data_IF_302926190657
#
_entry.id   IF_302926190657
#
_cell.length_a   1.000
_cell.length_b   1.000
_cell.length_c   1.000
_cell.angle_alpha   90.00
_cell.angle_beta   90.00
_cell.angle_gamma   90.00
#
_symmetry.space_group_name_H-M   'P 1'
#
loop_
_entity.id
_entity.type
_entity.pdbx_description
1 polymer ?
#
# COMPACT_ATOMS: atom_id res chain seq x y z
N UNK A 1 -9.68 58.43 22.12
CA UNK A 1 -9.92 57.16 22.31
C UNK A 1 -10.25 55.74 21.95
N UNK A 2 -11.50 55.74 21.75
CA UNK A 2 -12.67 54.74 21.47
C UNK A 2 -11.60 54.33 19.84
N UNK A 3 -11.16 54.69 18.79
CA UNK A 3 -10.49 54.43 17.46
C UNK A 3 -8.90 53.50 17.81
N UNK A 4 -8.16 53.74 18.90
CA UNK A 4 -7.25 53.26 18.62
C UNK A 4 -7.07 51.84 19.63
N UNK A 5 -8.00 51.91 20.64
CA UNK A 5 -8.63 50.07 20.93
C UNK A 5 -9.11 49.42 19.85
N UNK A 6 -10.15 49.57 18.77
CA UNK A 6 -9.98 48.77 18.19
C UNK A 6 -9.11 48.06 17.24
N UNK A 7 -8.08 49.45 16.77
CA UNK A 7 -7.05 48.49 15.83
C UNK A 7 -5.78 47.78 16.48
N UNK A 8 -5.97 47.76 18.20
CA UNK A 8 -5.14 47.17 19.16
C UNK A 8 -5.58 45.51 19.36
N UNK A 9 -7.20 45.68 19.43
CA UNK A 9 -7.69 44.41 19.35
C UNK A 9 -8.19 43.58 17.76
N UNK A 10 -8.04 44.11 17.02
CA UNK A 10 -8.01 43.46 15.59
C UNK A 10 -6.56 43.18 15.23
N UNK A 11 -5.46 44.06 15.56
CA UNK A 11 -3.80 43.39 15.48
C UNK A 11 -3.43 42.32 16.23
N UNK A 12 -4.20 42.33 17.11
CA UNK A 12 -3.99 41.05 18.23
C UNK A 12 -4.93 39.39 17.54
N UNK A 13 -5.55 39.67 17.01
CA UNK A 13 -6.79 38.86 16.86
C UNK A 13 -6.12 38.15 15.57
N UNK A 14 -5.29 39.29 14.46
CA UNK A 14 -4.63 38.58 13.33
C UNK A 14 -3.54 38.22 13.64
N UNK A 15 -2.86 38.28 14.68
CA UNK A 15 -1.53 37.91 15.04
C UNK A 15 -1.86 36.69 15.83
N UNK A 16 -3.05 36.60 16.66
CA UNK A 16 -3.20 35.34 16.94
C UNK A 16 -3.74 34.26 16.00
N UNK A 17 -4.45 34.54 15.24
CA UNK A 17 -4.83 33.45 13.83
C UNK A 17 -3.70 33.50 12.39
N UNK A 18 -2.63 33.78 13.00
CA UNK A 18 -1.54 34.00 12.03
C UNK A 18 -0.34 32.62 12.88
N UNK A 19 -0.77 32.58 14.24
CA UNK A 19 0.12 32.11 15.09
C UNK A 19 -0.54 31.07 14.79
N UNK A 20 -1.80 30.91 15.25
CA UNK A 20 -2.71 29.10 14.96
C UNK A 20 -2.52 28.57 13.60
N UNK A 21 -2.39 29.58 12.48
CA UNK A 21 -2.34 29.07 11.45
C UNK A 21 -1.26 28.47 11.47
N UNK A 22 0.41 28.71 11.66
CA UNK A 22 1.69 28.32 11.90
C UNK A 22 2.03 27.11 12.46
N UNK A 23 1.23 27.21 13.80
CA UNK A 23 1.27 26.20 14.60
C UNK A 23 0.42 24.52 13.93
N UNK A 24 -0.62 25.12 13.26
CA UNK A 24 -1.43 24.16 12.44
C UNK A 24 -0.56 23.39 11.42
N UNK A 25 0.43 24.23 10.73
CA UNK A 25 0.57 23.75 9.41
C UNK A 25 1.89 23.04 10.43
N UNK A 26 2.74 23.96 11.03
CA UNK A 26 3.89 22.81 11.99
C UNK A 26 3.24 21.52 12.22
N UNK A 27 2.21 21.33 13.15
CA UNK A 27 1.95 19.92 13.60
C UNK A 27 1.48 18.88 12.23
N UNK A 28 0.59 19.72 10.88
CA UNK A 28 0.67 18.77 10.07
C UNK A 28 1.45 17.82 9.48
N UNK A 29 2.72 18.66 8.94
CA UNK A 29 4.63 17.95 8.95
C UNK A 29 5.21 17.04 10.15
N UNK A 30 4.70 17.46 11.42
CA UNK A 30 5.46 16.74 12.24
C UNK A 30 4.17 15.42 12.42
N UNK A 31 2.70 15.49 12.05
CA UNK A 31 2.47 13.84 11.99
C UNK A 31 2.59 13.57 10.92
N UNK A 32 2.73 13.98 9.70
CA UNK A 32 2.84 13.44 8.62
C UNK A 32 4.55 12.21 8.43
N UNK A 33 5.44 12.75 9.43
CA UNK A 33 6.83 12.51 9.58
C UNK A 33 6.36 11.07 10.29
N UNK A 34 5.58 11.66 11.97
CA UNK A 34 5.79 10.22 12.64
C UNK A 34 5.03 9.46 11.83
N UNK A 35 3.43 9.32 11.58
CA UNK A 35 3.09 8.48 10.77
C UNK A 35 3.71 7.66 9.48
N UNK A 36 4.37 8.26 8.91
CA UNK A 36 4.76 8.07 7.75
C UNK A 36 6.05 7.04 8.19
N UNK A 37 7.04 7.33 9.88
CA UNK A 37 8.07 6.59 9.89
C UNK A 37 6.95 5.33 10.59
N UNK A 38 6.03 5.44 11.24
CA UNK A 38 5.42 4.69 12.09
C UNK A 38 4.54 3.34 10.79
N UNK A 39 4.16 3.81 9.99
CA UNK A 39 3.43 2.83 9.11
C UNK A 39 4.75 1.49 8.17
N UNK A 40 5.63 2.63 7.64
CA UNK A 40 7.01 2.08 7.89
C UNK A 40 6.85 0.61 8.32
N UNK A 41 7.58 1.09 9.60
CA UNK A 41 8.14 0.19 10.95
C UNK A 41 6.46 -0.95 11.20
N UNK A 42 5.19 -0.54 11.24
CA UNK A 42 4.52 -1.50 10.84
C UNK A 42 4.05 -2.61 10.09
N UNK A 43 4.19 -1.68 8.95
CA UNK A 43 3.83 -2.75 7.16
C UNK A 43 5.27 -3.48 7.13
N UNK A 44 6.34 -3.78 7.82
CA UNK A 44 7.47 -4.14 7.93
C UNK A 44 7.24 -6.38 8.40
N UNK A 45 6.38 -5.80 8.90
CA UNK A 45 5.52 -7.44 9.34
C UNK A 45 4.96 -8.43 7.96
N UNK A 46 4.30 -7.28 6.72
CA UNK A 46 3.67 -7.99 5.61
C UNK A 46 5.10 -9.05 4.67
N UNK A 47 5.96 -8.73 4.29
CA UNK A 47 6.88 -9.51 3.76
C UNK A 47 8.43 -10.31 4.82
N UNK A 48 7.96 -9.78 5.55
CA UNK A 48 8.91 -10.59 6.76
C UNK A 48 8.92 -12.00 6.85
N UNK A 49 8.14 -13.10 6.54
CA UNK A 49 8.68 -14.32 5.76
C UNK A 49 8.84 -14.60 4.62
N UNK A 50 8.29 -14.15 4.17
CA UNK A 50 8.76 -14.00 2.33
C UNK A 50 9.90 -13.49 2.01
N UNK A 51 10.75 -12.86 2.69
CA UNK A 51 12.01 -12.56 2.85
C UNK A 51 13.06 -13.72 2.98
N UNK A 52 12.45 -14.16 4.28
CA UNK A 52 13.31 -15.51 4.68
C UNK A 52 12.78 -16.88 4.01
N UNK A 53 11.88 -16.97 2.97
CA UNK A 53 10.94 -18.11 2.71
C UNK A 53 12.42 -19.02 2.27
N UNK A 54 13.48 -18.86 1.76
CA UNK A 54 14.58 -19.91 1.13
C UNK A 54 15.22 -21.36 2.60
N UNK A 55 15.08 -20.07 3.59
CA UNK A 55 15.87 -20.51 4.87
C UNK A 55 14.63 -21.48 5.85
N UNK A 56 13.62 -21.00 5.41
CA UNK A 56 12.24 -21.87 5.92
C UNK A 56 11.94 -23.03 5.19
N UNK A 57 11.77 -22.70 3.84
CA UNK A 57 11.59 -24.00 2.56
C UNK A 57 12.55 -25.31 3.32
N UNK A 58 14.02 -24.85 3.39
CA UNK A 58 15.37 -25.83 4.09
C UNK A 58 15.18 -26.16 5.15
N UNK A 59 14.59 -25.57 6.22
CA UNK A 59 14.49 -26.22 7.46
C UNK A 59 12.81 -27.52 7.57
N UNK A 60 12.04 -26.71 7.23
CA UNK A 60 11.03 -27.08 7.23
C UNK A 60 10.40 -28.69 5.87
N UNK A 61 10.82 -28.47 4.84
CA UNK A 61 10.91 -29.33 3.44
C UNK A 61 9.86 -28.45 3.22
N UNK A 62 9.61 -28.05 2.92
CA UNK A 62 8.29 -26.89 2.16
C UNK A 62 8.51 -27.07 0.27
N UNK A 63 7.33 -27.37 -0.29
CA UNK A 63 7.33 -27.68 -1.56
C UNK A 63 7.40 -26.02 -1.75
N UNK A 64 7.11 -25.54 -3.51
CA UNK A 64 7.15 -24.29 -3.77
C UNK A 64 5.74 -23.40 -3.48
N UNK A 65 4.80 -24.77 -3.33
CA UNK A 65 3.14 -24.54 -3.22
C UNK A 65 3.25 -23.98 -1.95
N UNK A 66 3.50 -25.11 -1.00
CA UNK A 66 3.83 -25.02 0.45
C UNK A 66 4.25 -23.14 1.14
N UNK A 67 5.20 -22.89 0.45
CA UNK A 67 6.28 -21.63 0.64
C UNK A 67 4.93 -20.34 0.19
N UNK A 68 4.34 -20.31 -0.81
CA UNK A 68 3.57 -19.54 -1.57
C UNK A 68 2.33 -19.12 -0.30
N UNK A 69 2.14 -20.21 0.52
CA UNK A 69 1.15 -19.87 1.32
C UNK A 69 1.48 -19.48 2.37
N UNK A 70 2.67 -19.15 2.62
CA UNK A 70 3.02 -18.24 3.76
C UNK A 70 2.89 -16.66 3.47
N UNK A 71 2.91 -16.24 2.24
CA UNK A 71 3.14 -14.95 1.92
C UNK A 71 0.63 -14.83 1.68
N UNK A 72 0.51 -15.39 0.90
CA UNK A 72 -0.82 -15.62 0.75
C UNK A 72 -2.05 -15.72 1.83
N UNK A 73 -1.79 -16.33 3.11
CA UNK A 73 -1.94 -15.88 4.58
C UNK A 73 -2.37 -15.19 4.73
N UNK A 74 -1.02 -13.96 4.52
CA UNK A 74 -0.93 -12.43 5.12
C UNK A 74 -1.97 -12.13 4.58
N UNK A 75 -1.93 -12.05 2.80
CA UNK A 75 -3.38 -11.06 2.22
C UNK A 75 -4.78 -11.59 2.35
N UNK A 76 -5.28 -12.55 2.65
CA UNK A 76 -6.31 -13.76 3.09
C UNK A 76 -6.57 -12.93 5.11
N UNK A 77 -5.50 -13.20 5.59
CA UNK A 77 -5.66 -12.24 6.63
C UNK A 77 -6.03 -11.04 6.63
N UNK A 78 -5.59 -10.05 5.97
CA UNK A 78 -5.75 -8.56 5.73
C UNK A 78 -7.20 -8.78 5.22
N UNK A 79 -7.85 -9.20 4.29
CA UNK A 79 -8.88 -9.56 3.74
C UNK A 79 -9.76 -9.53 4.53
N UNK A 80 -9.73 -10.74 5.66
CA UNK A 80 -10.34 -10.98 7.28
C UNK A 80 -10.39 -9.72 8.01
N UNK A 81 -9.28 -8.97 8.26
CA UNK A 81 -9.55 -8.03 9.09
C UNK A 81 -10.09 -6.91 8.74
N UNK A 82 -9.85 -6.72 7.48
CA UNK A 82 -10.96 -5.56 6.52
C UNK A 82 -11.88 -5.53 7.11
N UNK A 83 -12.92 -6.82 6.56
CA UNK A 83 -14.14 -7.62 6.83
C UNK A 83 -14.53 -7.65 8.38
N UNK A 84 -13.95 -7.74 8.84
CA UNK A 84 -13.73 -7.75 10.35
C UNK A 84 -13.99 -6.15 11.12
N UNK A 85 -12.98 -5.47 10.95
CA UNK A 85 -13.30 -3.85 11.25
C UNK A 85 -13.93 -3.14 10.60
N UNK A 86 -14.50 -3.41 9.52
CA UNK A 86 -15.69 -3.21 8.68
C UNK A 86 -17.09 -3.08 9.33
N UNK A 87 -17.29 -4.37 9.73
CA UNK A 87 -18.21 -5.16 10.08
C UNK A 87 -18.49 -4.56 11.76
N UNK A 88 -17.47 -4.58 12.50
CA UNK A 88 -17.78 -3.98 13.49
C UNK A 88 -17.48 -2.51 13.49
N UNK A 89 -17.23 -1.91 12.90
CA UNK A 89 -17.37 -0.50 12.72
C UNK A 89 -15.65 0.10 13.52
N UNK A 90 -14.97 -0.92 13.89
CA UNK A 90 -14.04 -0.52 14.66
C UNK A 90 -13.71 0.63 14.95
N UNK A 91 -13.36 1.14 13.42
CA UNK A 91 -12.90 2.93 13.38
C UNK A 91 -13.10 3.75 14.04
N UNK A 92 -14.99 3.75 14.34
CA UNK A 92 -16.05 4.36 14.94
C UNK A 92 -16.15 4.38 16.60
N UNK A 93 -15.54 3.20 16.90
CA UNK A 93 -15.85 2.70 18.45
C UNK A 93 -14.36 2.90 19.04
N UNK A 94 -13.08 2.50 18.38
CA UNK A 94 -12.00 2.98 18.99
C UNK A 94 -11.49 4.00 18.13
N UNK A 95 -10.51 4.61 18.73
CA UNK A 95 -9.72 6.16 18.32
C UNK A 95 -8.86 5.51 17.28
N UNK A 96 -8.53 5.72 15.99
CA UNK A 96 -7.78 5.57 15.31
C UNK A 96 -5.96 5.33 15.26
N UNK A 97 -5.94 6.10 16.46
CA UNK A 97 -4.65 5.83 16.69
C UNK A 97 -4.49 4.78 17.93
N UNK A 98 -5.33 4.43 18.52
CA UNK A 98 -5.21 3.36 19.69
C UNK A 98 -4.89 2.17 18.66
N UNK A 99 -6.63 1.85 17.53
CA UNK A 99 -6.39 0.78 16.77
C UNK A 99 -5.37 0.48 15.97
N UNK A 100 -4.67 1.60 15.31
CA UNK A 100 -3.32 1.63 14.60
C UNK A 100 -2.27 0.94 15.92
N UNK A 101 -2.28 1.05 16.92
CA UNK A 101 -1.30 0.80 18.15
C UNK A 101 -1.33 -0.46 18.43
N UNK A 102 -2.87 -0.65 18.82
CA UNK A 102 -3.06 -2.40 19.11
C UNK A 102 -2.58 -3.37 18.22
N UNK A 103 -3.69 -2.76 16.96
CA UNK A 103 -3.32 -4.11 16.08
C UNK A 103 -1.61 -4.36 15.70
N UNK A 104 -0.92 -3.38 15.59
CA UNK A 104 0.54 -3.38 14.96
C UNK A 104 1.73 -4.09 16.55
N UNK A 105 0.73 -3.76 17.18
CA UNK A 105 1.44 -4.93 18.35
C UNK A 105 0.80 -6.45 18.25
N UNK A 106 -0.37 -6.61 18.37
CA UNK A 106 -0.84 -7.76 17.89
C UNK A 106 -0.29 -8.31 17.19
N UNK A 107 -0.60 -8.06 15.66
CA UNK A 107 0.51 -7.95 14.31
C UNK A 107 2.31 -8.93 15.03
N UNK A 108 2.08 -7.73 15.43
CA UNK A 108 3.76 -7.90 15.68
C UNK A 108 4.14 -9.32 16.46
N UNK A 109 3.04 -9.90 17.58
CA UNK A 109 2.82 -11.15 18.55
C UNK A 109 3.03 -12.11 17.95
N UNK A 110 2.07 -11.80 16.93
CA UNK A 110 2.01 -13.08 15.74
C UNK A 110 2.84 -13.30 14.84
N UNK A 111 3.65 -12.35 14.61
CA UNK A 111 4.64 -12.52 13.63
C UNK A 111 5.70 -12.75 14.73
N UNK A 112 6.37 -12.58 15.64
CA UNK A 112 7.16 -13.23 16.54
C UNK A 112 6.87 -14.40 16.98
N UNK A 113 5.47 -14.86 17.18
CA UNK A 113 5.14 -16.19 17.67
C UNK A 113 5.12 -17.03 16.34
N UNK A 114 5.57 -16.85 15.10
CA UNK A 114 6.10 -17.31 14.06
C UNK A 114 6.99 -17.29 13.91
N UNK A 115 7.96 -16.71 14.60
CA UNK A 115 9.27 -17.15 14.90
C UNK A 115 9.59 -18.01 15.56
N UNK A 116 9.26 -17.88 17.14
CA UNK A 116 9.57 -18.69 17.71
C UNK A 116 8.60 -19.97 18.06
N UNK A 117 7.61 -20.53 17.82
CA UNK A 117 6.93 -21.63 17.91
C UNK A 117 6.14 -22.54 16.59
N UNK A 118 6.74 -21.28 15.48
CA UNK A 118 6.34 -22.86 14.11
C UNK A 118 7.09 -23.19 13.72
N UNK A 119 6.73 -24.79 13.52
CA UNK A 119 7.70 -25.60 13.31
C UNK A 119 7.06 -26.78 11.92
N UNK A 120 6.33 -26.05 11.51
CA UNK A 120 5.10 -26.66 10.08
C UNK A 120 4.69 -25.81 9.82
N UNK A 121 3.96 -25.72 8.40
CA UNK A 121 3.08 -25.03 7.58
C UNK A 121 1.87 -24.45 8.08
N UNK A 122 1.29 -25.63 8.90
CA UNK A 122 0.28 -24.79 9.36
C UNK A 122 0.17 -24.01 10.20
N UNK A 123 0.58 -24.10 11.26
CA UNK A 123 1.20 -23.02 12.47
C UNK A 123 1.94 -21.89 11.71
N UNK A 124 2.66 -22.13 10.46
CA UNK A 124 3.30 -21.21 9.57
C UNK A 124 2.07 -20.33 9.26
N UNK A 125 1.34 -21.14 8.71
CA UNK A 125 0.19 -20.29 7.65
C UNK A 125 -0.59 -20.01 8.73
N UNK A 126 -1.39 -20.34 10.03
CA UNK A 126 -2.04 -19.55 11.09
C UNK A 126 -1.49 -18.55 11.64
N UNK A 127 -0.47 -18.13 11.81
CA UNK A 127 0.43 -17.20 12.47
C UNK A 127 0.24 -15.70 11.39
N UNK A 128 0.70 -16.22 10.07
CA UNK A 128 0.90 -15.03 9.22
C UNK A 128 -0.77 -14.66 8.66
N UNK A 129 -1.56 -15.71 8.96
CA UNK A 129 -3.03 -15.34 8.74
C UNK A 129 -3.48 -14.43 9.68
N UNK A 130 -3.23 -14.92 10.97
CA UNK A 130 -3.51 -13.55 12.41
C UNK A 130 -2.36 -12.05 12.05
N UNK A 131 -1.32 -12.31 11.63
CA UNK A 131 -0.35 -11.07 11.06
C UNK A 131 -0.76 -10.46 10.51
N UNK A 132 -1.33 -10.98 9.09
CA UNK A 132 -2.13 -10.42 7.59
C UNK A 132 -3.93 -9.42 8.49
N UNK A 133 -4.38 -10.50 9.36
CA UNK A 133 -5.47 -10.15 10.20
C UNK A 133 -5.21 -8.72 10.98
N UNK A 134 -4.38 -8.44 11.90
CA UNK A 134 -3.93 -7.26 12.64
C UNK A 134 -3.47 -6.24 11.54
N UNK A 135 -2.55 -6.72 10.61
CA UNK A 135 -2.31 -5.33 9.64
C UNK A 135 -3.33 -4.38 9.12
N UNK A 136 -4.47 -5.46 8.90
CA UNK A 136 -5.40 -4.52 8.49
C UNK A 136 -5.93 -3.47 9.19
N UNK A 137 -5.77 -3.27 11.10
CA UNK A 137 -5.78 -2.25 11.75
C UNK A 137 -4.44 -1.12 11.55
N UNK A 138 -3.60 -1.58 11.06
CA UNK A 138 -2.28 -0.60 10.37
C UNK A 138 -2.54 0.81 8.99
N UNK A 139 -2.60 0.05 8.58
CA UNK A 139 -3.00 0.92 6.91
C UNK A 139 -3.96 1.97 7.30
N UNK A 140 -5.18 1.44 6.97
CA UNK A 140 -6.37 2.40 6.78
C UNK A 140 -6.64 3.12 7.99
N UNK A 141 -6.61 3.21 8.96
CA UNK A 141 -6.71 3.94 10.26
C UNK A 141 -5.25 5.20 10.11
N UNK A 142 -4.04 5.01 9.86
CA UNK A 142 -2.88 5.74 9.42
C UNK A 142 -3.35 6.70 8.00
N UNK A 143 -4.27 6.04 7.14
CA UNK A 143 -4.66 6.98 6.47
C UNK A 143 -5.82 7.69 7.06
N UNK A 144 -6.77 7.27 7.62
CA UNK A 144 -7.80 8.57 8.62
C UNK A 144 -7.18 8.98 9.17
N UNK A 145 -6.16 8.80 9.86
CA UNK A 145 -5.32 9.79 10.98
C UNK A 145 -4.70 11.16 9.82
N UNK A 146 -4.01 11.17 8.67
CA UNK A 146 -3.77 11.57 7.70
C UNK A 146 -4.83 12.05 7.25
N UNK A 147 -5.80 11.97 6.84
CA UNK A 147 -6.99 12.89 6.09
C UNK A 147 -7.70 13.67 7.13
N UNK A 148 -7.27 13.83 8.49
CA UNK A 148 -7.37 14.79 9.20
C UNK A 148 -6.72 15.92 9.41
N UNK A 149 -5.85 16.02 8.64
CA UNK A 149 -4.67 17.00 8.65
C UNK A 149 -4.09 17.55 7.22
N UNK A 150 -4.48 17.04 6.52
CA UNK A 150 -4.27 17.57 5.02
C UNK A 150 -6.02 18.01 4.20
N UNK A 151 -6.26 18.91 3.83
CA UNK A 151 -7.53 19.04 3.04
C UNK A 151 -6.88 19.48 1.61
N UNK A 152 -5.69 20.14 1.59
CA UNK A 152 -4.89 20.62 0.88
C UNK A 152 -3.78 19.81 0.43
N UNK A 153 -3.38 19.47 -0.81
CA UNK A 153 -1.66 18.26 -1.22
C UNK A 153 -2.06 16.88 -0.20
N UNK A 154 -2.95 16.92 -0.04
CA UNK A 154 -3.78 14.93 0.03
C UNK A 154 -3.31 14.17 -0.23
N UNK A 155 -3.09 14.58 -2.06
CA UNK A 155 -2.53 13.62 -3.12
C UNK A 155 -0.61 13.24 -2.50
N UNK A 156 -0.13 14.21 -2.58
CA UNK A 156 1.22 14.29 -1.74
C UNK A 156 1.17 13.32 -0.23
N UNK A 157 0.09 14.07 0.41
CA UNK A 157 0.61 13.38 2.25
C UNK A 157 -0.08 11.84 2.27
N UNK A 158 -0.56 11.35 0.89
CA UNK A 158 -1.32 10.37 0.82
C UNK A 158 0.04 9.10 0.21
N UNK A 159 0.63 9.86 -0.85
CA UNK A 159 1.70 9.36 -1.59
C UNK A 159 3.01 8.72 -0.54
N UNK A 160 3.66 10.17 0.48
CA UNK A 160 4.04 9.33 1.44
C UNK A 160 3.80 8.32 2.35
N UNK A 161 2.84 8.26 3.18
CA UNK A 161 2.13 7.39 3.72
C UNK A 161 2.41 5.79 2.65
N UNK A 162 2.00 5.77 1.50
CA UNK A 162 2.11 4.43 0.98
C UNK A 162 3.02 4.42 0.40
N UNK A 163 4.37 5.48 -0.11
CA UNK A 163 5.45 5.16 0.25
C UNK A 163 6.83 4.47 1.21
N UNK A 164 5.94 5.13 2.50
CA UNK A 164 6.27 4.71 3.59
C UNK A 164 5.95 3.12 3.96
N UNK A 165 4.46 2.75 3.18
CA UNK A 165 3.59 1.54 3.73
C UNK A 165 5.24 0.78 2.41
N UNK A 166 5.07 1.11 1.40
CA UNK A 166 6.11 0.04 0.55
C UNK A 166 7.57 -0.06 1.09
N UNK A 167 8.04 0.91 1.50
CA UNK A 167 9.58 0.98 2.25
C UNK A 167 9.51 -0.23 3.06
N UNK A 168 8.83 0.04 4.40
CA UNK A 168 8.42 -0.73 4.88
C UNK A 168 8.71 -2.52 4.95
N UNK A 169 7.45 -3.03 3.65
CA UNK A 169 7.53 -3.89 2.80
C UNK A 169 8.86 -4.28 2.59
N UNK A 170 9.53 -3.62 1.93
CA UNK A 170 10.91 -4.01 1.45
C UNK A 170 12.28 -4.16 2.78
N UNK A 171 11.65 -3.82 3.94
CA UNK A 171 12.55 -3.52 4.69
C UNK A 171 13.20 -5.24 4.89
N UNK A 172 12.20 -6.21 5.16
CA UNK A 172 12.66 -7.73 5.53
C UNK A 172 14.23 -8.29 4.63
N UNK A 173 14.01 -7.76 3.34
CA UNK A 173 15.31 -7.65 2.21
C UNK A 173 16.41 -7.11 2.44
N UNK A 174 16.17 -5.88 3.21
CA UNK A 174 17.68 -5.29 3.59
C UNK A 174 18.34 -5.89 4.69
N UNK A 175 16.78 -6.20 5.49
CA UNK A 175 17.59 -6.90 6.94
C UNK A 175 18.40 -8.04 6.75
N UNK A 176 17.32 -8.95 5.34
CA UNK A 176 18.57 -10.52 5.38
C UNK A 176 19.63 -9.90 3.96
N UNK A 177 19.52 -9.15 3.47
CA UNK A 177 21.06 -8.78 2.66
C UNK A 177 22.44 -8.47 3.70
N UNK A 178 22.22 -7.74 5.06
CA UNK A 178 23.03 -7.13 6.16
C UNK A 178 23.43 -8.28 6.70
N UNK A 179 22.92 -9.34 6.84
CA UNK A 179 24.14 -10.63 7.03
C UNK A 179 23.06 -11.46 8.46
N UNK A 180 21.34 -11.29 8.64
CA UNK A 180 21.20 -12.04 9.75
C UNK A 180 21.20 -13.05 9.37
N UNK A 181 22.09 -14.36 9.61
CA UNK A 181 22.03 -15.79 9.17
C UNK A 181 20.88 -16.54 9.71
N UNK A 182 20.16 -16.18 11.24
CA UNK A 182 19.06 -16.68 11.25
C UNK A 182 17.71 -15.85 10.91
N UNK A 183 16.51 -16.41 9.98
CA UNK A 183 15.51 -16.37 9.79
C UNK A 183 14.39 -15.81 11.04
N UNK A 184 14.64 -16.51 11.85
CA UNK A 184 14.03 -16.04 13.00
C UNK A 184 14.52 -14.67 13.62
N UNK A 185 15.69 -14.02 13.39
CA UNK A 185 16.24 -12.96 14.03
C UNK A 185 15.54 -11.60 12.99
N UNK A 186 15.66 -12.00 11.71
CA UNK A 186 15.17 -11.33 10.47
C UNK A 186 13.67 -11.16 11.15
N UNK A 187 12.75 -11.86 11.42
CA UNK A 187 11.08 -12.10 11.87
C UNK A 187 11.52 -11.03 12.76
N UNK A 188 11.75 -11.38 14.11
CA UNK A 188 11.58 -11.04 15.73
C UNK A 188 11.99 -9.03 15.45
N UNK A 189 13.19 -9.08 14.42
CA UNK A 189 13.84 -7.50 14.02
C UNK A 189 12.69 -6.49 13.64
N UNK A 190 11.56 -7.47 12.55
CA UNK A 190 10.67 -7.12 11.85
C UNK A 190 9.39 -6.63 13.01
N UNK A 191 8.95 -7.57 14.39
CA UNK A 191 8.44 -7.55 15.26
C UNK A 191 8.82 -6.32 16.11
N UNK A 192 10.10 -5.93 16.52
CA UNK A 192 10.35 -5.12 17.54
C UNK A 192 10.50 -3.52 16.17
N UNK A 193 10.15 -3.81 15.19
CA UNK A 193 10.11 -2.57 14.36
C UNK A 193 8.39 -1.85 14.76
N UNK A 194 7.38 -3.18 14.66
CA UNK A 194 6.11 -2.44 14.64
C UNK A 194 5.53 -2.24 15.60
N UNK A 195 5.91 -2.69 16.91
CA UNK A 195 5.79 -2.59 18.37
C UNK A 195 6.48 -0.99 18.51
N UNK A 196 7.38 -0.23 17.76
CA UNK A 196 8.14 0.75 17.94
C UNK A 196 6.92 1.49 16.95
N UNK A 197 6.85 1.15 15.66
CA UNK A 197 5.91 2.10 15.04
C UNK A 197 4.37 2.42 15.92
N UNK A 198 4.27 0.91 16.11
CA UNK A 198 2.32 1.09 17.26
C UNK A 198 3.19 2.38 18.34
N UNK A 199 3.82 2.26 19.11
CA UNK A 199 3.89 2.86 20.17
C UNK A 199 4.04 4.55 20.02
N UNK A 200 5.20 4.83 18.75
CA UNK A 200 5.17 5.84 18.01
C UNK A 200 3.59 6.85 17.63
N UNK A 201 2.77 5.93 16.96
CA UNK A 201 1.30 6.76 16.55
C UNK A 201 0.67 6.64 18.30
N UNK A 202 1.07 5.89 19.16
CA UNK A 202 0.49 5.76 20.31
C UNK A 202 0.42 7.17 21.25
N UNK A 203 1.60 7.03 21.29
CA UNK A 203 2.30 8.13 22.37
C UNK A 203 2.52 9.89 21.58
N UNK A 204 3.29 9.75 20.34
CA UNK A 204 3.23 11.08 19.69
C UNK A 204 2.46 11.77 18.42
N UNK A 205 1.57 10.65 17.98
CA UNK A 205 0.64 11.30 16.81
C UNK A 205 -0.54 11.63 17.49
N UNK A 206 -1.34 12.81 16.95
CA UNK A 206 -2.55 13.47 17.43
C UNK A 206 -3.72 13.01 15.88
N UNK A 207 -4.81 13.33 16.38
CA UNK A 207 -5.23 13.47 15.37
C UNK A 207 -6.03 14.88 14.95
N UNK A 208 -6.12 15.74 13.62
CA UNK A 208 -5.70 16.71 13.06
C UNK A 208 -7.06 17.74 13.17
N UNK A 209 -7.04 18.94 12.87
CA UNK A 209 -8.01 19.56 13.18
C UNK A 209 -9.27 19.54 12.36
N UNK A 210 -9.14 18.54 10.75
CA UNK A 210 -10.28 18.39 10.07
C UNK A 210 -11.31 17.04 10.71
N UNK A 211 -12.56 17.52 11.24
CA UNK A 211 -13.15 16.09 11.22
C UNK A 211 -13.57 15.46 10.21
N UNK A 212 -13.74 14.23 10.07
CA UNK A 212 -13.74 13.07 9.34
C UNK A 212 -15.49 12.47 9.20
N UNK A 213 -16.29 12.96 8.69
CA UNK A 213 -17.51 12.39 8.47
C UNK A 213 -17.65 10.73 8.88
N UNK A 214 -18.55 9.78 10.09
CA UNK A 214 -18.19 8.72 10.12
C UNK A 214 -18.94 7.89 9.01
N UNK A 215 -17.97 6.91 8.15
CA UNK A 215 -18.97 6.17 7.05
C UNK A 215 -18.74 4.70 7.18
N UNK A 216 -20.29 4.77 8.05
CA UNK A 216 -19.95 3.17 8.59
C UNK A 216 -20.21 2.33 7.02
N UNK A 217 -20.17 0.94 7.48
CA UNK A 217 -20.24 -0.09 6.35
C UNK A 217 -21.75 -0.52 6.49
N UNK A 218 -22.16 -0.47 5.27
CA UNK A 218 -23.46 -1.20 5.09
C UNK A 218 -23.56 -2.53 4.41
N UNK A 219 -23.51 -3.48 4.44
CA UNK A 219 -23.31 -5.10 3.55
C UNK A 219 -25.09 -4.84 2.67
N UNK A 220 -26.23 -3.90 2.71
CA UNK A 220 -27.07 -3.55 2.01
C UNK A 220 -26.86 -3.00 1.08
N UNK A 221 -25.50 -2.07 0.74
CA UNK A 221 -25.24 -0.96 -0.04
C UNK A 221 -24.19 -1.58 -1.11
N UNK A 222 -23.45 -2.79 -1.03
CA UNK A 222 -22.51 -3.36 -1.57
C UNK A 222 -22.56 -3.50 -2.79
N UNK A 223 -24.01 -3.76 -3.73
CA UNK A 223 -24.17 -3.79 -5.12
C UNK A 223 -24.65 -2.33 -5.18
N UNK A 224 -25.12 -1.10 -4.34
CA UNK A 224 -25.07 0.39 -4.95
C UNK A 224 -23.74 0.98 -5.25
N UNK A 225 -22.49 0.51 -4.31
CA UNK A 225 -21.24 0.91 -5.04
C UNK A 225 -20.77 1.26 -6.14
N UNK A 226 -21.42 -0.29 -6.86
CA UNK A 226 -21.02 0.04 -8.68
C UNK A 226 -21.74 -0.07 -9.42
N UNK A 227 -23.54 0.45 -8.85
CA UNK A 227 -23.85 1.63 -9.39
C UNK A 227 -24.09 2.77 -10.11
N UNK A 228 -22.70 3.28 -9.33
CA UNK A 228 -22.09 4.48 -10.19
C UNK A 228 -21.27 4.61 -10.49
N UNK A 229 -21.13 4.87 -11.64
CA UNK A 229 -20.15 4.79 -13.42
C UNK A 229 -18.76 4.82 -12.94
N UNK A 230 -18.53 6.39 -12.36
CA UNK A 230 -17.17 6.43 -11.83
C UNK A 230 -16.56 5.80 -10.72
N UNK A 231 -17.42 5.22 -9.68
CA UNK A 231 -16.83 5.14 -8.44
C UNK A 231 -16.45 3.40 -9.40
N UNK A 232 -17.20 2.64 -9.99
CA UNK A 232 -17.10 1.04 -11.03
C UNK A 232 -15.72 1.46 -11.67
N UNK A 233 -15.15 2.48 -12.63
CA UNK A 233 -14.40 2.42 -13.25
C UNK A 233 -13.31 2.71 -12.36
N UNK A 234 -12.82 3.60 -11.06
CA UNK A 234 -12.19 3.42 -10.10
C UNK A 234 -11.68 2.12 -9.99
N UNK A 235 -12.91 1.56 -9.49
CA UNK A 235 -12.73 0.01 -9.01
C UNK A 235 -11.63 -0.86 -10.12
N UNK A 236 -12.57 -0.65 -11.48
CA UNK A 236 -11.84 -2.03 -12.32
C UNK A 236 -10.37 -0.90 -12.39
N UNK A 237 -9.48 0.02 -12.35
CA UNK A 237 -8.34 0.59 -12.58
C UNK A 237 -7.77 -0.45 -11.18
N UNK A 238 -8.48 -0.12 -10.00
CA UNK A 238 -7.87 -0.96 -8.71
C UNK A 238 -7.56 -2.43 -9.05
N UNK A 239 -8.55 -2.82 -9.89
CA UNK A 239 -8.39 -4.37 -9.26
C UNK A 239 -7.29 -4.40 -11.32
N UNK A 240 -7.08 -3.99 -11.90
CA UNK A 240 -6.18 -4.11 -12.72
C UNK A 240 -4.94 -3.78 -12.06
N UNK A 241 -4.76 -2.90 -11.24
CA UNK A 241 -3.15 -2.95 -10.43
C UNK A 241 -3.21 -3.70 -9.48
N UNK A 242 -3.89 -4.17 -8.72
CA UNK A 242 -4.02 -5.28 -7.60
C UNK A 242 -3.44 -6.78 -8.29
N UNK A 243 -3.85 -6.75 -9.62
CA UNK A 243 -4.01 -8.52 -10.73
C UNK A 243 -1.94 -8.16 -10.65
N UNK A 244 -1.58 -7.46 -10.75
CA UNK A 244 0.08 -6.82 -11.11
C UNK A 244 0.95 -6.86 -9.62
N UNK A 245 0.41 -5.88 -8.95
CA UNK A 245 1.43 -5.15 -7.77
C UNK A 245 1.70 -6.71 -7.02
N UNK A 246 0.86 -7.21 -6.23
CA UNK A 246 1.40 -8.29 -5.15
C UNK A 246 2.30 -9.59 -5.94
N UNK A 247 1.54 -9.91 -7.02
CA UNK A 247 2.13 -10.68 -8.30
C UNK A 247 3.83 -10.43 -8.08
N UNK A 248 3.99 -9.29 -8.75
CA UNK A 248 5.45 -8.32 -9.18
C UNK A 248 5.87 -8.63 -7.86
N UNK A 249 5.59 -8.05 -6.11
CA UNK A 249 6.35 -8.13 -5.15
C UNK A 249 6.42 -9.45 -4.45
N UNK A 250 5.94 -10.72 -4.92
CA UNK A 250 6.09 -11.81 -4.63
C UNK A 250 7.28 -12.34 -5.53
N UNK A 251 7.05 -12.35 -6.01
CA UNK A 251 8.00 -13.27 -7.11
C UNK A 251 8.43 -12.70 -8.07
N UNK A 252 9.02 -11.31 -8.43
CA UNK A 252 10.33 -10.61 -8.78
C UNK A 252 11.38 -10.80 -7.55
N UNK A 253 11.38 -10.83 -6.79
CA UNK A 253 12.65 -10.94 -5.85
C UNK A 253 13.17 -12.78 -5.87
N UNK A 254 12.16 -13.79 -6.01
CA UNK A 254 12.43 -14.85 -6.30
C UNK A 254 13.62 -14.98 -7.88
N UNK A 255 13.13 -14.48 -8.59
CA UNK A 255 13.25 -14.21 -10.22
C UNK A 255 14.74 -13.39 -10.01
N UNK A 256 14.55 -12.46 -9.37
CA UNK A 256 16.07 -11.77 -8.90
C UNK A 256 17.35 -12.39 -8.63
N UNK A 257 16.96 -13.50 -7.08
CA UNK A 257 17.70 -14.76 -6.80
C UNK A 257 18.42 -15.58 -7.73
N UNK A 258 17.01 -15.94 -8.34
CA UNK A 258 17.39 -16.82 -9.13
C UNK A 258 18.63 -16.37 -10.72
N UNK A 259 17.73 -15.17 -10.94
CA UNK A 259 19.06 -14.29 -11.82
C UNK A 259 20.61 -14.69 -12.22
N UNK A 260 20.56 -13.96 -10.41
CA UNK A 260 21.92 -13.83 -9.92
C UNK A 260 22.74 -15.04 -9.16
N UNK A 261 21.76 -15.66 -9.20
CA UNK A 261 22.73 -17.53 -8.86
C UNK A 261 22.90 -17.95 -9.78
N UNK A 262 22.67 -17.92 -11.05
CA UNK A 262 22.67 -18.72 -12.50
C UNK A 262 24.15 -17.90 -12.60
N UNK A 263 24.49 -16.87 -12.40
CA UNK A 263 25.72 -16.12 -12.45
C UNK A 263 27.33 -15.74 -11.48
N UNK A 264 26.76 -17.03 -10.67
CA UNK A 264 27.13 -16.73 -9.20
C UNK A 264 27.98 -15.64 -8.22
N UNK A 265 26.74 -14.71 -8.20
CA UNK A 265 26.61 -13.53 -7.54
C UNK A 265 25.95 -14.01 -6.04
N UNK A 266 26.52 -13.15 -5.48
CA UNK A 266 26.04 -13.69 -3.66
C UNK A 266 24.69 -13.21 -3.43
N UNK A 267 23.91 -14.14 -2.62
CA UNK A 267 22.63 -14.30 -2.35
C UNK A 267 22.21 -12.51 -1.59
N UNK A 268 23.25 -12.29 -1.02
CA UNK A 268 23.12 -10.45 -0.35
C UNK A 268 23.13 -9.33 -1.52
N UNK A 269 23.35 -9.16 -2.57
CA UNK A 269 23.29 -9.09 -3.51
C UNK A 269 21.64 -8.91 -3.86
N UNK A 270 21.20 -10.39 -4.24
CA UNK A 270 19.75 -10.15 -4.84
C UNK A 270 18.81 -9.32 -3.53
N UNK A 271 18.85 -10.24 -2.80
CA UNK A 271 18.66 -9.35 -1.70
C UNK A 271 18.34 -7.81 -1.17
N UNK A 272 19.48 -7.42 -1.27
CA UNK A 272 19.57 -5.55 -2.04
C UNK A 272 19.22 -5.15 -2.82
N UNK A 273 19.04 -5.90 -4.10
CA UNK A 273 18.74 -5.54 -5.20
C UNK A 273 16.57 -5.58 -5.05
N UNK A 274 16.61 -6.90 -4.53
CA UNK A 274 15.10 -6.94 -4.36
C UNK A 274 14.72 -5.58 -3.40
N UNK A 275 15.38 -5.12 -1.86
CA UNK A 275 15.19 -4.04 -1.09
C UNK A 275 15.01 -2.92 -2.14
N UNK A 276 15.94 -2.35 -2.92
CA UNK A 276 15.86 -1.73 -3.57
C UNK A 276 15.00 -1.41 -5.02
N UNK A 277 14.49 -2.60 -5.43
CA UNK A 277 13.27 -2.59 -5.92
C UNK A 277 11.48 -2.16 -5.81
N UNK A 278 11.98 -3.11 -4.61
CA UNK A 278 10.23 -2.63 -4.00
C UNK A 278 10.30 -1.46 -3.62
N UNK A 279 11.43 -0.90 -2.82
CA UNK A 279 11.57 0.51 -2.11
C UNK A 279 11.69 1.63 -3.38
N UNK A 280 12.20 1.51 -4.45
CA UNK A 280 12.05 2.17 -5.45
C UNK A 280 10.34 2.91 -5.55
N UNK A 281 9.21 2.27 -5.23
CA UNK A 281 8.21 2.00 -5.34
C UNK A 281 7.38 3.39 -4.16
N UNK A 282 8.47 3.73 -2.90
CA UNK A 282 8.43 5.01 -2.23
C UNK A 282 8.70 6.43 -3.22
N UNK A 283 9.48 6.30 -3.41
CA UNK A 283 9.66 7.34 -4.43
C UNK A 283 8.13 7.59 -6.02
N UNK A 284 8.34 6.20 -6.46
CA UNK A 284 7.25 6.30 -7.20
C UNK A 284 5.40 7.07 -6.54
N UNK A 285 5.35 6.62 -5.32
CA UNK A 285 4.40 7.11 -4.77
C UNK A 285 4.20 8.21 -4.18
N UNK A 286 5.64 8.79 -4.08
CA UNK A 286 5.52 10.57 -3.58
C UNK A 286 5.29 11.17 -5.52
N UNK A 287 6.28 10.71 -6.09
CA UNK A 287 6.33 11.60 -7.09
C UNK A 287 4.40 11.38 -7.86
N UNK A 288 4.03 10.46 -8.20
CA UNK A 288 2.96 10.30 -8.23
C UNK A 288 1.70 11.40 -7.49
N UNK A 289 1.70 11.42 -6.57
CA UNK A 289 1.34 11.91 -5.22
C UNK A 289 1.04 13.13 -5.73
N UNK A 290 2.36 14.27 -5.75
CA UNK A 290 2.46 15.48 -6.57
C UNK A 290 2.18 15.54 -7.63
N UNK A 291 2.41 14.50 -8.73
CA UNK A 291 1.79 14.79 -9.76
C UNK A 291 0.18 14.67 -10.00
N UNK A 292 -0.38 14.17 -9.05
CA UNK A 292 -1.71 14.13 -9.15
C UNK A 292 -2.81 15.11 -8.75
N UNK A 293 -2.02 16.02 -7.51
CA UNK A 293 -2.38 17.10 -7.00
C UNK A 293 -2.37 18.35 -8.17
N UNK A 294 -1.48 18.06 -9.46
CA UNK A 294 -1.66 19.06 -10.52
C UNK A 294 -2.13 18.63 -11.86
N UNK A 295 -2.18 17.28 -12.30
CA UNK A 295 -2.35 16.89 -13.53
C UNK A 295 -3.60 16.28 -13.40
N UNK A 296 -3.84 15.84 -12.67
CA UNK A 296 -5.36 14.86 -11.79
C UNK A 296 -5.28 13.00 -11.66
N UNK A 297 -5.71 12.80 -10.93
CA UNK A 297 -5.41 11.37 -10.80
C UNK A 297 -6.05 10.21 -12.12
N UNK A 298 -6.53 10.41 -13.04
CA UNK A 298 -6.88 9.48 -13.85
C UNK A 298 -5.50 9.71 -14.51
N UNK A 299 -4.78 10.51 -15.05
CA UNK A 299 -3.81 10.53 -16.24
C UNK A 299 -2.46 9.89 -15.19
N UNK A 300 -2.11 10.29 -13.91
CA UNK A 300 -1.20 10.16 -13.32
C UNK A 300 -1.11 8.06 -13.15
N UNK A 301 -2.54 7.27 -12.41
CA UNK A 301 -2.82 6.34 -12.50
C UNK A 301 -2.52 5.64 -13.86
N UNK A 302 -3.20 5.61 -15.27
CA UNK A 302 -2.84 5.47 -16.47
C UNK A 302 -1.41 5.40 -16.91
N UNK A 303 -0.32 6.97 -16.51
CA UNK A 303 0.56 6.43 -17.17
C UNK A 303 1.37 5.58 -16.26
N UNK A 304 1.44 5.38 -14.64
CA UNK A 304 1.93 4.46 -13.89
C UNK A 304 1.32 2.83 -14.58
N UNK A 305 0.15 2.72 -14.74
CA UNK A 305 0.04 1.77 -14.99
C UNK A 305 0.22 1.21 -17.02
N UNK A 306 0.12 2.09 -17.99
CA UNK A 306 1.04 1.85 -18.63
C UNK A 306 2.32 1.87 -18.85
N UNK A 307 3.10 2.27 -17.87
CA UNK A 307 4.69 2.02 -17.96
C UNK A 307 4.93 0.49 -17.38
N UNK A 308 4.38 0.37 -15.99
CA UNK A 308 4.22 -0.65 -15.01
C UNK A 308 3.62 -2.22 -15.83
N UNK A 309 2.70 -1.97 -16.64
CA UNK A 309 2.15 -2.74 -17.73
C UNK A 309 3.78 -3.26 -19.03
N UNK A 310 4.59 -1.96 -19.61
CA UNK A 310 5.13 -2.18 -19.99
C UNK A 310 6.62 -2.89 -19.34
N UNK A 311 6.80 -2.79 -18.51
CA UNK A 311 7.85 -3.62 -17.64
C UNK A 311 7.33 -5.10 -17.97
N UNK A 312 6.33 -5.33 -17.15
CA UNK A 312 5.48 -7.26 -17.30
C UNK A 312 5.95 -7.82 -18.34
N UNK A 313 5.59 -6.86 -19.86
CA UNK A 313 5.70 -7.48 -21.25
C UNK A 313 7.41 -7.38 -21.01
N UNK A 314 8.21 -7.15 -20.64
CA UNK A 314 10.15 -6.61 -20.98
C UNK A 314 10.70 -7.71 -19.97
N UNK A 315 10.82 -7.78 -18.70
CA UNK A 315 11.42 -8.03 -17.36
C UNK A 315 11.62 -9.38 -17.78
N UNK A 316 10.91 -10.44 -18.28
CA UNK A 316 11.44 -11.46 -18.64
C UNK A 316 12.24 -11.88 -19.63
N UNK A 317 12.20 -11.05 -20.31
CA UNK A 317 13.40 -11.03 -21.88
C UNK A 317 14.75 -10.90 -21.12
N UNK A 318 14.86 -9.59 -20.02
CA UNK A 318 15.69 -9.20 -18.84
C UNK A 318 16.99 -10.22 -18.41
N UNK A 319 15.96 -11.56 -17.87
CA UNK A 319 16.44 -12.34 -16.90
C UNK A 319 17.54 -13.09 -17.45
N UNK A 320 17.68 -13.91 -18.56
CA UNK A 320 19.50 -14.20 -19.22
C UNK A 320 19.95 -12.69 -19.61
N UNK A 321 19.89 -11.97 -19.41
CA UNK A 321 20.49 -10.57 -20.41
C UNK A 321 21.45 -10.22 -19.39
N UNK A 322 21.85 -9.01 -19.53
CA UNK A 322 23.20 -8.22 -18.57
C UNK A 322 21.82 -8.03 -17.19
N UNK A 323 22.66 -8.33 -15.83
CA UNK A 323 22.40 -8.15 -14.48
C UNK A 323 22.02 -6.90 -14.44
N UNK A 324 22.61 -5.67 -15.22
CA UNK A 324 22.28 -4.30 -15.13
C UNK A 324 20.91 -4.16 -15.88
N UNK A 325 20.84 -4.30 -17.09
CA UNK A 325 19.43 -4.02 -17.65
C UNK A 325 18.49 -4.61 -16.94
N UNK A 326 18.58 -5.91 -16.24
CA UNK A 326 17.69 -6.65 -15.58
C UNK A 326 17.17 -5.92 -14.85
N UNK A 327 18.14 -5.25 -13.92
CA UNK A 327 18.06 -4.57 -12.45
C UNK A 327 16.98 -2.88 -12.83
N UNK A 328 17.86 -2.28 -14.08
CA UNK A 328 17.11 -0.74 -14.50
C UNK A 328 15.72 -1.08 -14.59
N UNK A 329 15.15 -2.42 -15.84
CA UNK A 329 13.91 -2.42 -15.74
C UNK A 329 12.94 -2.69 -14.14
N UNK A 330 13.61 -3.63 -13.75
CA UNK A 330 13.01 -3.83 -12.12
C UNK A 330 12.60 -2.77 -11.43
N UNK A 331 13.54 -1.58 -11.46
CA UNK A 331 13.99 -0.29 -10.49
C UNK A 331 12.47 0.24 -11.33
N UNK A 332 12.11 0.48 -12.62
CA UNK A 332 11.38 1.54 -13.25
C UNK A 332 10.10 0.65 -13.19
N UNK A 333 9.70 -0.39 -12.64
CA UNK A 333 8.75 -1.56 -12.52
C UNK A 333 8.13 -1.00 -11.43
N UNK A 334 9.35 -1.71 -10.48
CA UNK A 334 8.91 -0.61 -8.51
C UNK A 334 8.91 0.53 -8.41
N UNK A 335 8.91 1.28 -9.09
CA UNK A 335 9.05 2.69 -9.24
C UNK A 335 7.62 2.65 -9.41
N UNK A 336 6.50 2.39 -10.89
CA UNK A 336 5.70 2.78 -11.25
C UNK A 336 4.31 1.48 -10.69
N UNK A 337 4.65 0.27 -10.44
CA UNK A 337 3.63 -0.69 -10.08
C UNK A 337 3.04 -0.33 -9.02
N UNK A 338 3.15 0.59 -7.89
CA UNK A 338 2.20 1.08 -6.70
C UNK A 338 2.34 2.75 -6.36
N UNK A 339 2.72 3.53 -8.01
CA UNK A 339 2.85 4.45 -7.64
C UNK A 339 1.39 5.03 -7.69
N UNK A 340 0.53 4.47 -8.73
CA UNK A 340 -1.64 4.79 -9.02
C UNK A 340 -1.64 4.11 -7.99
N UNK A 341 -1.62 3.59 -6.85
CA UNK A 341 -2.04 3.06 -5.60
C UNK A 341 -2.98 3.94 -4.71
N UNK A 342 -2.66 5.02 -4.44
CA UNK A 342 -3.42 6.04 -3.78
C UNK A 342 -4.57 6.68 -4.72
N UNK A 343 -4.32 7.25 -5.66
CA UNK A 343 -5.46 7.36 -6.78
C UNK A 343 -6.66 6.95 -7.41
N UNK A 344 -6.44 5.29 -6.92
CA UNK A 344 -8.06 4.95 -6.86
C UNK A 344 -8.59 5.04 -6.07
N UNK A 345 -8.30 4.87 -4.57
CA UNK A 345 -8.95 5.28 -3.02
C UNK A 345 -9.57 6.42 -3.14
N UNK A 346 -8.42 7.55 -3.79
CA UNK A 346 -9.16 8.96 -4.15
C UNK A 346 -9.77 9.04 -4.80
N UNK A 347 -10.25 8.06 -6.23
CA UNK A 347 -11.27 8.73 -7.21
C UNK A 347 -12.06 8.01 -6.75
N UNK A 348 -12.19 6.94 -5.96
CA UNK A 348 -13.36 6.38 -5.11
C UNK A 348 -14.59 7.30 -4.01
N UNK A 349 -13.36 7.64 -3.29
CA UNK A 349 -13.81 8.95 -2.25
C UNK A 349 -14.43 10.15 -3.05
N UNK A 350 -13.68 10.83 -4.16
CA UNK A 350 -14.38 11.85 -4.87
C UNK A 350 -15.15 11.74 -5.54
N UNK A 351 -16.12 10.72 -5.98
CA UNK A 351 -16.74 10.27 -6.61
C UNK A 351 -18.04 9.41 -6.06
N UNK A 352 -17.83 8.98 -5.19
CA UNK A 352 -18.82 8.53 -4.49
C UNK A 352 -19.34 8.57 -3.21
N UNK A 353 -20.50 8.37 -3.22
CA UNK A 353 -21.69 9.02 -2.45
C UNK A 353 -20.91 8.81 -0.99
N UNK A 354 -21.42 10.34 0.01
CA UNK A 354 -20.53 9.66 1.55
C UNK A 354 -21.37 9.29 2.59
N UNK A 355 -22.05 8.78 2.00
CA UNK A 355 -23.00 7.69 3.15
C UNK A 355 -22.42 6.40 3.09
N UNK A 356 -21.73 6.03 1.79
CA UNK A 356 -21.41 4.89 1.54
C UNK A 356 -19.75 4.59 1.13
N UNK A 357 -19.12 5.30 1.66
CA UNK A 357 -17.64 5.75 1.60
C UNK A 357 -16.77 4.59 2.12
N UNK A 358 -17.36 4.04 3.51
CA UNK A 358 -16.60 3.31 3.88
C UNK A 358 -17.02 1.54 3.52
N UNK A 359 -17.55 1.52 2.96
CA UNK A 359 -18.29 0.57 2.44
C UNK A 359 -17.98 0.40 1.33
N UNK A 360 -17.58 1.47 0.28
CA UNK A 360 -17.00 1.50 -0.98
C UNK A 360 -15.39 1.16 -0.74
N UNK A 361 -14.95 1.84 0.40
CA UNK A 361 -13.26 1.62 0.43
C UNK A 361 -13.04 0.19 0.57
N UNK A 362 -13.86 -0.39 1.30
CA UNK A 362 -13.73 -2.26 2.20
C UNK A 362 -13.70 -2.94 0.79
N UNK A 363 -14.88 -2.58 -0.02
CA UNK A 363 -15.26 -3.54 -0.63
C UNK A 363 -14.27 -3.19 -1.96
N UNK A 364 -13.56 -2.26 -2.29
CA UNK A 364 -12.52 -2.43 -3.18
C UNK A 364 -11.39 -2.87 -2.35
N UNK A 365 -11.11 -2.79 -1.55
CA UNK A 365 -9.58 -3.28 -0.41
C UNK A 365 -10.03 -4.93 -1.28
N UNK A 366 -11.18 -5.73 -0.59
CA UNK A 366 -11.10 -6.74 -0.18
C UNK A 366 -11.58 -7.21 -1.31
N UNK A 367 -11.86 -6.80 -2.61
CA UNK A 367 -12.21 -7.49 -3.94
C UNK A 367 -10.67 -7.61 -4.56
N UNK A 368 -9.74 -6.58 -4.62
CA UNK A 368 -9.06 -6.16 -5.03
C UNK A 368 -7.84 -7.12 -4.52
N UNK A 369 -7.75 -7.44 -3.22
CA UNK A 369 -6.50 -8.52 -2.50
C UNK A 369 -7.07 -9.68 -2.86
N UNK A 370 -8.61 -10.20 -2.34
CA UNK A 370 -8.52 -11.08 -3.27
C UNK A 370 -8.44 -11.53 -4.65
N UNK A 371 -8.42 -10.72 -5.84
CA UNK A 371 -7.94 -10.98 -6.90
C UNK A 371 -6.15 -11.34 -6.83
N UNK A 372 -5.43 -10.64 -5.78
CA UNK A 372 -4.32 -11.12 -5.93
C UNK A 372 -4.07 -12.46 -5.71
N UNK A 373 -4.62 -13.10 -4.86
CA UNK A 373 -4.39 -14.76 -4.41
C UNK A 373 -4.36 -15.52 -5.76
N UNK A 374 -5.40 -15.26 -6.65
CA UNK A 374 -4.90 -15.84 -8.40
C UNK A 374 -4.03 -15.60 -8.78
N UNK A 375 -3.57 -14.23 -9.06
CA UNK A 375 -2.17 -13.61 -9.69
C UNK A 375 -1.05 -14.42 -9.40
N UNK A 376 -1.25 -13.97 -7.65
CA UNK A 376 0.00 -15.24 -7.01
C UNK A 376 0.28 -16.17 -7.40
N UNK A 377 -0.90 -16.92 -7.21
CA UNK A 377 -0.51 -18.72 -7.41
C UNK A 377 -0.43 -18.80 -8.81
N UNK A 378 -0.52 -17.89 -9.91
CA UNK A 378 -0.85 -18.26 -11.30
C UNK A 378 1.18 -18.02 -12.01
N UNK A 379 1.94 -17.08 -11.26
CA UNK A 379 2.99 -16.50 -11.74
C UNK A 379 4.13 -18.15 -11.74
N UNK A 380 4.04 -19.08 -10.14
CA UNK A 380 4.72 -20.24 -10.05
C UNK A 380 4.22 -20.86 -11.18
N UNK A 381 3.39 -21.50 -11.19
CA UNK A 381 2.54 -22.64 -12.80
C UNK A 381 3.54 -22.27 -14.00
N UNK A 382 3.51 -21.10 -13.87
CA UNK A 382 3.36 -20.55 -15.57
C UNK A 382 5.14 -20.39 -15.40
N UNK A 383 5.75 -20.47 -14.52
CA UNK A 383 7.40 -20.28 -14.01
C UNK A 383 8.03 -21.85 -14.95
N UNK A 384 7.27 -22.34 -14.46
CA UNK A 384 7.48 -24.28 -14.51
C UNK A 384 6.85 -24.60 -15.81
N UNK A 385 5.74 -23.83 -16.40
CA UNK A 385 5.60 -24.46 -18.12
C UNK A 385 6.65 -23.61 -18.90
N UNK A 386 7.01 -21.99 -18.64
CA UNK A 386 7.44 -21.56 -19.59
C UNK A 386 8.24 -20.55 -19.27
N UNK A 387 8.52 -20.63 -18.48
CA UNK A 387 10.18 -20.33 -17.57
C UNK A 387 9.88 -18.98 -17.02
N UNK A 388 10.80 -17.87 -16.46
CA UNK A 388 10.86 -16.36 -16.46
C UNK A 388 10.97 -15.71 -16.96
N UNK A 389 10.98 -16.36 -18.67
CA UNK A 389 11.08 -15.32 -19.59
C UNK A 389 9.38 -15.08 -20.39
N UNK A 390 9.10 -15.75 -19.70
CA UNK A 390 7.26 -15.61 -19.79
C UNK A 390 6.44 -15.68 -18.94
N UNK A 391 6.72 -15.87 -18.01
CA UNK A 391 5.74 -16.06 -16.67
C UNK A 391 4.92 -14.93 -16.38
N UNK A 392 5.91 -13.60 -16.32
CA UNK A 392 5.19 -12.27 -16.08
C UNK A 392 4.24 -11.37 -17.46
N UNK A 393 4.61 -11.73 -18.03
CA UNK A 393 3.36 -11.63 -19.46
C UNK A 393 2.35 -11.87 -18.92
N UNK A 394 1.58 -12.29 -18.18
CA UNK A 394 0.39 -12.89 -17.63
C UNK A 394 -0.35 -11.75 -17.13
N UNK A 395 0.75 -11.12 -16.12
CA UNK A 395 0.33 -9.87 -15.44
C UNK A 395 -0.04 -8.68 -15.75
N UNK A 396 0.76 -8.67 -17.26
CA UNK A 396 -0.12 -7.25 -18.24
C UNK A 396 -1.52 -7.00 -18.55
N UNK A 397 -2.47 -7.82 -18.58
CA UNK A 397 -3.82 -7.74 -18.69
C UNK A 397 -4.43 -7.08 -17.96
N UNK A 398 -3.70 -6.97 -16.66
CA UNK A 398 -4.04 -6.41 -15.33
C UNK A 398 -3.79 -4.81 -15.59
N UNK A 399 -2.97 -4.36 -16.07
CA UNK A 399 -2.58 -2.68 -15.75
C UNK A 399 -3.15 -2.48 -17.12
N UNK A 400 -3.40 -3.04 -18.88
CA UNK A 400 -4.18 -2.81 -19.98
C UNK A 400 -5.42 -2.60 -19.37
N UNK A 401 -6.60 -3.15 -18.55
CA UNK A 401 -7.40 -3.52 -18.08
C UNK A 401 -8.03 -1.89 -17.21
N UNK A 402 -7.03 -2.07 -16.34
CA UNK A 402 -6.76 -0.78 -15.72
C UNK A 402 -6.85 0.83 -16.22
N UNK A 403 -5.63 1.00 -17.22
CA UNK A 403 -5.53 2.40 -18.28
C UNK A 403 -6.85 2.56 -18.85
N UNK A 404 -7.26 1.54 -19.81
CA UNK A 404 -8.63 1.82 -20.45
C UNK A 404 -9.67 2.04 -19.54
N UNK A 405 -9.70 1.39 -18.29
CA UNK A 405 -10.76 2.33 -17.17
C UNK A 405 -10.61 3.59 -16.59
N UNK A 406 -9.59 3.90 -16.36
CA UNK A 406 -8.90 4.99 -16.17
C UNK A 406 -9.30 6.22 -17.14
N UNK A 407 -8.80 5.79 -18.69
CA UNK A 407 -8.96 6.67 -19.79
C UNK A 407 -10.77 6.81 -19.78
N UNK A 408 -11.41 5.67 -19.67
CA UNK A 408 -12.74 5.89 -19.83
C UNK A 408 -13.01 6.98 -18.86
N UNK A 409 -12.80 6.50 -17.34
CA UNK A 409 -12.96 7.69 -16.33
C UNK A 409 -13.01 9.13 -16.40
N UNK A 410 -11.62 9.66 -17.11
CA UNK A 410 -10.98 10.74 -17.31
C UNK A 410 -12.29 11.59 -18.70
N UNK A 411 -12.26 10.39 -19.08
CA UNK A 411 -13.54 10.99 -20.38
C UNK A 411 -14.84 11.47 -20.09
N UNK A 412 -15.32 10.49 -18.91
CA UNK A 412 -16.50 11.06 -18.33
C UNK A 412 -16.07 12.01 -17.76
N UNK A 413 -15.52 12.69 -17.28
CA UNK A 413 -15.06 13.67 -15.93
C UNK A 413 -14.87 15.18 -16.75
N UNK A 414 -14.13 15.17 -17.63
CA UNK A 414 -14.47 15.85 -18.94
C UNK A 414 -15.35 16.76 -19.50
N UNK A 415 -16.63 14.93 -19.86
CA UNK A 415 -17.91 15.71 -20.35
C UNK A 415 -18.50 16.41 -19.50
N UNK A 416 -18.97 16.04 -17.99
CA UNK A 416 -19.39 16.53 -16.99
C UNK A 416 -19.08 18.02 -16.60
N UNK A 417 -17.80 18.13 -16.52
CA UNK A 417 -17.23 19.69 -16.53
C UNK A 417 -17.68 20.56 -17.57
N UNK A 418 -17.43 20.00 -19.03
CA UNK A 418 -18.16 20.78 -20.27
C UNK A 418 -19.51 21.31 -19.79
N UNK A 419 -20.24 20.03 -19.62
CA UNK A 419 -21.53 20.26 -19.45
C UNK A 419 -22.37 21.51 -18.42
N UNK A 420 -20.69 21.06 -16.46
CA UNK A 420 -21.44 22.61 -15.70
C UNK A 420 -21.04 24.00 -16.07
N UNK A 421 -19.87 23.80 -17.06
CA UNK A 421 -19.28 25.22 -17.70
C UNK A 421 -21.04 25.93 -18.81
N UNK A 422 -21.41 24.93 -19.82
CA UNK A 422 -22.40 25.43 -20.51
C UNK A 422 -23.62 26.05 -19.78
N UNK A 423 -23.79 25.08 -18.46
CA UNK A 423 -25.22 25.86 -17.62
C UNK A 423 -24.76 26.58 -16.53
N UNK A 424 -23.46 27.25 -16.56
CA UNK A 424 -23.41 28.97 -16.22
C UNK A 424 -22.93 29.97 -16.72
N UNK A 425 -23.09 29.72 -17.99
CA UNK A 425 -22.78 30.76 -19.49
C UNK A 425 -24.51 30.65 -19.61
N UNK A 426 -25.67 29.83 -19.15
CA UNK A 426 -26.99 30.08 -19.67
C UNK A 426 -27.63 31.30 -18.26
#
# INVERSE_FOLDING_TARGET
MKGMLKGKTQRAAWVEDEADAATREAGRWRALVLLAVAELLGMALWFSASAVVPAIRSEWKLSEAGAGWLTLAVQLGFVAGTLLSALLNLPDIISARRLFALTACCGALANAAFALFATDLTAGVALRFLTGMFLAGVYPPGMKIMATWFRRGRGMALGVLVGALTLGKASPYLVNALGSSEWRVNMLSMSALAIVGGLIVLLFVTDGPYALPAARFDVRQVLRVFENRGVRLANFGYFGHMWELYAMWTWLPVMLRASFAARGAEASLAEMASFAVLGAGAFGCVTAGLLADRVGRTPVASWAMALSGACCLLIGFCYASSPALLFVVAIIWGATVVADSAQFSACVTELGDPQYMGTALTLQTCLGFLLTTVSIHLIPALVERVGWRYAFIALAPGPLFGVVSMLRLQKQLGRRKAESVMIQVE
#
